data_IF_922205005606
#
_entry.id   IF_922205005606
#
_cell.length_a   1.000
_cell.length_b   1.000
_cell.length_c   1.000
_cell.angle_alpha   90.00
_cell.angle_beta   90.00
_cell.angle_gamma   90.00
#
_symmetry.space_group_name_H-M   'P 1'
#
loop_
_entity.id
_entity.type
_entity.pdbx_description
1 polymer ?
#
# COMPACT_ATOMS: atom_id res chain seq x y z
N UNK A 1 11.56 -11.89 -17.60
CA UNK A 1 10.86 -11.57 -15.96
C UNK A 1 9.54 -11.55 -16.29
N UNK A 2 9.04 -12.34 -15.76
CA UNK A 2 7.69 -12.64 -16.16
C UNK A 2 6.81 -11.22 -15.03
N UNK A 3 5.62 -11.19 -15.37
CA UNK A 3 5.33 -10.35 -14.76
C UNK A 3 4.79 -10.95 -12.83
N UNK A 4 4.91 -10.11 -12.14
CA UNK A 4 4.66 -10.95 -10.66
C UNK A 4 3.12 -10.63 -10.28
N UNK A 5 2.83 -11.81 -10.20
CA UNK A 5 1.29 -12.10 -9.89
C UNK A 5 0.92 -11.93 -8.32
N UNK A 6 0.42 -11.08 -7.78
CA UNK A 6 -0.02 -10.17 -6.55
C UNK A 6 -0.04 -11.23 -5.37
N UNK A 7 -1.44 -12.45 -5.97
CA UNK A 7 -1.54 -12.98 -5.04
C UNK A 7 -0.62 -14.26 -4.20
N UNK A 8 0.62 -14.62 -5.11
CA UNK A 8 1.59 -15.45 -4.59
C UNK A 8 2.73 -14.48 -3.54
N UNK A 9 2.52 -12.87 -3.60
CA UNK A 9 3.07 -11.92 -2.59
C UNK A 9 2.47 -12.16 -1.94
N UNK A 10 1.32 -12.36 -1.34
CA UNK A 10 0.25 -12.11 -0.29
C UNK A 10 1.02 -13.51 0.70
N UNK A 11 1.09 -14.69 0.05
CA UNK A 11 1.17 -15.62 0.83
C UNK A 11 2.80 -15.58 1.40
N UNK A 12 3.34 -14.57 1.29
CA UNK A 12 5.03 -14.90 1.09
C UNK A 12 5.24 -14.18 3.14
N UNK A 13 6.54 -14.40 4.22
CA UNK A 13 7.07 -14.04 5.02
C UNK A 13 7.45 -12.35 4.47
N UNK A 14 7.30 -11.14 5.62
CA UNK A 14 7.97 -9.71 5.32
C UNK A 14 9.28 -10.09 4.76
N UNK A 15 10.11 -11.08 5.71
CA UNK A 15 11.23 -10.66 5.34
C UNK A 15 11.80 -11.61 3.68
N UNK A 16 10.75 -12.05 3.13
CA UNK A 16 11.38 -12.72 1.68
C UNK A 16 10.63 -11.77 0.78
N UNK A 17 9.74 -10.96 1.36
CA UNK A 17 9.30 -9.45 -0.14
C UNK A 17 9.91 -8.43 0.30
N UNK A 18 11.24 -8.26 1.74
CA UNK A 18 12.09 -7.26 1.45
C UNK A 18 13.25 -7.58 0.73
N UNK A 19 13.97 -8.91 1.07
CA UNK A 19 14.60 -9.26 -0.10
C UNK A 19 14.49 -9.53 -1.88
N UNK A 20 13.55 -9.64 -1.82
CA UNK A 20 12.70 -9.52 -3.29
C UNK A 20 12.65 -8.19 -3.54
N UNK A 21 12.53 -6.98 -2.80
CA UNK A 21 12.73 -5.70 -2.94
C UNK A 21 14.25 -5.40 -3.32
N UNK A 22 14.82 -5.52 -2.70
CA UNK A 22 16.24 -5.45 -3.19
C UNK A 22 16.83 -5.83 -3.91
N UNK A 23 16.48 -7.01 -4.32
CA UNK A 23 17.04 -7.76 -5.92
C UNK A 23 16.53 -7.04 -7.11
N UNK A 24 14.75 -6.53 -7.10
CA UNK A 24 14.58 -6.24 -7.72
C UNK A 24 15.59 -4.40 -8.34
N UNK A 25 15.53 -4.14 -7.16
CA UNK A 25 15.95 -2.55 -6.99
C UNK A 25 17.43 -2.66 -7.53
N UNK A 26 18.35 -3.74 -7.66
CA UNK A 26 19.33 -3.68 -7.91
C UNK A 26 19.33 -3.91 -10.08
N UNK A 27 18.27 -4.74 -10.33
CA UNK A 27 17.97 -4.53 -11.63
C UNK A 27 17.79 -3.62 -11.72
N UNK A 28 16.72 -3.14 -11.22
CA UNK A 28 16.50 -1.52 -12.45
C UNK A 28 17.43 -0.75 -11.85
N UNK A 29 18.44 -0.41 -11.46
CA UNK A 29 19.71 0.03 -11.27
C UNK A 29 20.86 -0.31 -12.13
N UNK A 30 21.30 -1.62 -12.87
CA UNK A 30 21.82 -1.92 -14.09
C UNK A 30 20.68 -1.88 -15.38
N UNK A 31 19.26 -1.75 -15.08
CA UNK A 31 18.64 -1.38 -16.65
C UNK A 31 18.88 0.29 -16.33
N UNK A 32 18.84 0.75 -15.66
CA UNK A 32 19.30 2.33 -15.76
C UNK A 32 20.18 2.68 -16.55
N UNK A 33 21.26 2.19 -16.36
CA UNK A 33 22.90 2.17 -16.34
C UNK A 33 22.98 1.55 -17.90
N UNK A 34 22.06 0.47 -18.77
CA UNK A 34 21.93 -0.22 -19.68
C UNK A 34 20.95 1.12 -20.75
N UNK A 35 20.35 1.89 -19.82
CA UNK A 35 19.44 2.95 -20.77
C UNK A 35 20.51 3.84 -21.29
N UNK A 36 21.09 4.39 -20.41
CA UNK A 36 22.25 5.77 -21.08
C UNK A 36 22.92 4.85 -21.97
N UNK A 37 23.87 3.89 -21.86
CA UNK A 37 24.88 2.94 -22.75
C UNK A 37 24.20 2.64 -23.67
N UNK A 38 22.59 3.24 -24.45
CA UNK A 38 22.03 3.22 -25.77
C UNK A 38 21.67 1.37 -25.55
N UNK A 39 21.78 0.59 -24.55
CA UNK A 39 21.24 -0.89 -24.70
C UNK A 39 20.33 -1.26 -25.60
N UNK A 40 20.56 -2.34 -25.83
CA UNK A 40 19.16 -3.34 -26.53
C UNK A 40 18.19 -3.12 -26.34
N UNK A 41 16.99 -2.67 -27.14
CA UNK A 41 15.44 -2.36 -27.02
C UNK A 41 14.82 -3.05 -26.22
N UNK A 42 15.07 -4.68 -26.36
CA UNK A 42 14.55 -5.67 -25.20
C UNK A 42 15.16 -5.83 -24.07
N UNK A 43 16.05 -5.25 -23.19
CA UNK A 43 16.48 -4.97 -22.67
C UNK A 43 15.69 -3.60 -21.41
N UNK A 44 15.28 -2.50 -22.38
CA UNK A 44 14.68 -1.63 -22.15
C UNK A 44 13.04 -1.58 -21.71
N UNK A 45 12.96 -2.54 -22.60
CA UNK A 45 11.78 -2.94 -22.39
C UNK A 45 10.83 -3.17 -21.10
N UNK A 46 12.02 -3.90 -20.43
CA UNK A 46 11.76 -4.74 -19.13
C UNK A 46 11.71 -3.37 -18.09
N UNK A 47 12.17 -2.23 -18.16
CA UNK A 47 12.37 -0.77 -17.12
C UNK A 47 11.03 -0.81 -16.34
N UNK A 48 9.85 -0.95 -17.41
CA UNK A 48 8.08 -0.54 -17.16
C UNK A 48 8.16 -2.03 -16.08
N UNK A 49 8.52 -3.06 -16.58
CA UNK A 49 7.69 -4.16 -15.94
C UNK A 49 8.55 -4.02 -14.64
N UNK A 50 9.44 -4.22 -13.80
CA UNK A 50 10.65 -4.11 -13.26
C UNK A 50 9.93 -2.88 -12.18
N UNK A 51 9.93 -1.65 -12.57
CA UNK A 51 9.11 -0.67 -11.96
C UNK A 51 7.69 -1.08 -11.23
N UNK A 52 6.87 -1.38 -12.26
CA UNK A 52 5.29 -1.83 -11.96
C UNK A 52 5.53 -3.35 -10.34
N UNK A 53 6.22 -4.26 -10.81
CA UNK A 53 6.89 -5.14 -9.98
C UNK A 53 7.53 -4.45 -8.60
N UNK A 54 8.01 -3.43 -8.50
CA UNK A 54 8.35 -2.85 -7.67
C UNK A 54 7.27 -2.30 -6.69
N UNK A 55 6.49 -1.71 -7.47
CA UNK A 55 5.44 -1.00 -6.63
C UNK A 55 4.11 -2.05 -6.06
N UNK A 56 4.34 -2.76 -6.92
CA UNK A 56 3.24 -3.98 -6.37
C UNK A 56 3.93 -5.15 -4.88
N UNK A 57 5.03 -5.13 -4.86
CA UNK A 57 5.49 -5.56 -3.64
C UNK A 57 5.72 -4.75 -2.42
N UNK A 58 5.62 -3.34 -2.27
CA UNK A 58 5.65 -2.01 -1.69
C UNK A 58 4.27 -2.16 -1.34
N UNK A 59 3.29 -2.31 -2.15
CA UNK A 59 1.92 -2.07 -1.74
C UNK A 59 1.15 -3.01 -0.80
N UNK A 60 2.01 -4.23 -1.00
CA UNK A 60 1.58 -5.78 -0.52
C UNK A 60 2.10 -5.39 1.08
N UNK A 61 3.57 -5.14 0.85
CA UNK A 61 4.09 -4.81 2.38
C UNK A 61 3.56 -3.69 2.79
N UNK A 62 2.86 -2.93 2.51
CA UNK A 62 1.87 -1.10 3.08
C UNK A 62 0.49 -2.21 3.45
N UNK A 63 0.13 -2.63 2.90
CA UNK A 63 -1.57 -3.86 3.27
C UNK A 63 -1.03 -4.38 4.50
N UNK A 64 0.00 -5.33 4.49
CA UNK A 64 -0.10 -6.54 5.58
C UNK A 64 0.70 -5.06 6.47
N UNK A 65 0.99 -4.44 6.40
CA UNK A 65 1.06 -3.62 7.90
C UNK A 65 0.42 -2.86 8.39
N UNK A 66 -0.64 -1.98 7.23
CA UNK A 66 -1.78 -1.36 7.91
C UNK A 66 -2.82 -2.43 7.83
N UNK A 67 -2.75 -3.55 7.49
CA UNK A 67 -3.97 -4.65 8.39
C UNK A 67 -3.32 -4.86 9.51
N UNK A 68 -2.35 -4.99 10.25
CA UNK A 68 -1.87 -5.52 11.42
C UNK A 68 -2.16 -4.26 12.31
N UNK A 69 -1.79 -2.73 12.45
CA UNK A 69 -2.46 -1.69 12.56
C UNK A 69 -3.99 -1.65 12.86
N UNK A 70 -4.46 -1.63 11.97
CA UNK A 70 -6.14 -2.11 12.33
C UNK A 70 -6.23 -3.06 13.72
N UNK A 71 -5.45 -4.26 13.85
CA UNK A 71 -6.09 -5.31 14.40
C UNK A 71 -5.84 -5.12 15.67
N UNK A 72 -4.70 -3.93 15.67
CA UNK A 72 -4.10 -3.68 17.03
C UNK A 72 -4.49 -2.61 18.09
N UNK A 73 -5.34 -1.73 16.68
CA UNK A 73 -6.19 -0.54 17.14
C UNK A 73 -7.80 -0.67 17.28
N UNK A 74 -8.11 -2.02 16.98
CA UNK A 74 -10.04 -2.01 16.92
C UNK A 74 -10.69 -1.69 17.87
N UNK A 75 -10.49 -2.29 18.99
CA UNK A 75 -11.19 -1.73 20.50
C UNK A 75 -10.47 -0.42 21.26
N UNK A 76 -9.29 0.40 20.37
CA UNK A 76 -8.58 1.81 21.22
C UNK A 76 -9.98 2.66 20.89
N UNK A 77 -9.90 3.36 21.75
CA UNK A 77 -11.34 4.97 21.56
C UNK A 77 -10.59 5.56 20.45
N UNK A 78 -9.02 6.13 20.56
CA UNK A 78 -7.97 6.81 19.92
C UNK A 78 -7.43 6.16 18.63
N UNK A 79 -7.67 6.20 17.37
CA UNK A 79 -7.25 5.74 16.42
C UNK A 79 -6.21 7.08 16.11
N UNK A 80 -4.46 6.79 15.25
CA UNK A 80 -4.00 7.54 14.59
C UNK A 80 -4.94 7.75 13.27
N UNK A 81 -4.49 8.87 12.76
CA UNK A 81 -5.19 10.27 11.93
C UNK A 81 -4.97 9.36 10.89
N UNK A 82 -4.07 8.88 10.05
CA UNK A 82 -4.38 7.45 9.09
C UNK A 82 -4.77 6.58 8.76
N UNK A 83 -5.31 6.10 9.77
CA UNK A 83 -6.78 4.74 10.54
C UNK A 83 -7.84 5.05 9.87
N UNK A 84 -8.68 6.78 10.78
CA UNK A 84 -9.39 7.32 10.50
C UNK A 84 -9.97 6.70 9.35
N UNK A 85 -11.49 6.68 8.91
CA UNK A 85 -12.25 6.79 8.06
C UNK A 85 -11.89 8.29 7.77
N UNK A 86 -11.98 8.04 6.57
CA UNK A 86 -11.71 9.62 4.90
C UNK A 86 -13.19 10.29 4.94
N UNK A 87 -13.55 11.15 5.29
CA UNK A 87 -14.71 12.00 5.59
C UNK A 87 -14.62 13.14 5.76
N UNK A 88 -15.72 13.91 5.03
CA UNK A 88 -15.30 15.66 4.80
C UNK A 88 -15.24 15.92 6.39
N UNK A 89 -14.55 17.39 6.39
CA UNK A 89 -15.07 17.86 7.77
C UNK A 89 -16.16 18.15 8.57
N UNK A 90 -17.04 18.61 7.69
CA UNK A 90 -18.46 18.84 7.64
C UNK A 90 -19.18 17.77 8.60
N UNK A 91 -19.13 16.29 7.82
CA UNK A 91 -19.65 14.67 8.16
C UNK A 91 -18.91 14.61 9.75
N UNK A 92 -17.44 15.02 9.65
CA UNK A 92 -16.93 14.61 10.81
C UNK A 92 -17.61 15.50 11.88
N UNK A 93 -18.11 16.43 11.59
CA UNK A 93 -18.51 17.72 12.66
C UNK A 93 -19.92 17.29 13.12
N UNK A 94 -20.66 16.85 12.14
CA UNK A 94 -22.40 16.62 12.72
C UNK A 94 -22.40 15.53 14.09
N UNK A 95 -23.24 15.92 14.28
CA UNK A 95 -24.35 15.29 15.71
C UNK A 95 -24.33 13.89 15.13
N UNK A 96 -23.90 13.03 15.88
CA UNK A 96 -24.37 11.56 16.13
C UNK A 96 -26.11 10.80 15.73
N UNK A 97 -26.12 10.31 14.48
CA UNK A 97 -27.39 9.97 14.78
C UNK A 97 -28.17 9.96 15.99
N UNK A 98 -27.78 8.82 16.80
CA UNK A 98 -28.35 8.33 18.45
C UNK A 98 -28.44 9.79 19.18
N UNK A 99 -27.68 10.88 18.72
CA UNK A 99 -27.76 12.08 19.53
C UNK A 99 -28.52 13.27 18.61
N UNK A 100 -29.21 13.03 17.55
CA UNK A 100 -30.14 13.66 16.79
C UNK A 100 -31.43 12.81 17.30
N UNK A 101 -31.67 11.61 17.32
CA UNK A 101 -32.61 11.21 17.62
C UNK A 101 -33.15 11.32 19.19
N UNK A 102 -32.07 11.24 20.01
CA UNK A 102 -32.76 12.05 21.46
C UNK A 102 -33.09 13.31 21.55
N UNK A 103 -32.43 14.05 20.61
CA UNK A 103 -33.23 15.70 20.35
C UNK A 103 -34.64 16.08 19.82
N UNK A 104 -34.97 15.07 18.85
CA UNK A 104 -36.13 14.51 18.42
C UNK A 104 -37.03 14.37 19.11
N UNK A 105 -36.72 12.88 19.73
CA UNK A 105 -37.80 13.01 21.31
C UNK A 105 -38.11 14.36 22.42
N UNK A 106 -37.23 15.01 22.54
CA UNK A 106 -37.47 16.06 23.36
C UNK A 106 -38.39 17.36 22.86
N UNK A 107 -38.55 17.18 21.58
CA UNK A 107 -39.33 18.51 20.69
C UNK A 107 -40.44 18.10 20.19
#
# INVERSE_FOLDING_TARGET
>A
MARIKVHELRNKSKADLLSQLKELKSELALLRVAKVTGGAPNKLSKIKVVRLSIAQVLTVISQKQKAALRDVYKNKKLLPLDLRPKKTRAIRRRLTKHQVCILLLFV
#
